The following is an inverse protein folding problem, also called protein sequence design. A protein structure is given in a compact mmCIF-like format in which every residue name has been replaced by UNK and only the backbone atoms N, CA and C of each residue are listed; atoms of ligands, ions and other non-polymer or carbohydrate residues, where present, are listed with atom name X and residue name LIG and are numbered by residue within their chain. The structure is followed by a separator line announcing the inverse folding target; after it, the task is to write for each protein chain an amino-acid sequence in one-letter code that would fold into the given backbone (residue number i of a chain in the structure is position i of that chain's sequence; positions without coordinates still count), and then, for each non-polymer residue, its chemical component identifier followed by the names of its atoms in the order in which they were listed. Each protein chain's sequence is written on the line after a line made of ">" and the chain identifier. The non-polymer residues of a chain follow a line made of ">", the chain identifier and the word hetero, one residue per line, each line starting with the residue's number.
data_IF_001983377246
#
_entry.id   IF_001983377246
#
_cell.length_a   1.000
_cell.length_b   1.000
_cell.length_c   1.000
_cell.angle_alpha   90.00
_cell.angle_beta   90.00
_cell.angle_gamma   90.00
#
_symmetry.space_group_name_H-M   'P 1'
#
loop_
_entity.id
_entity.type
_entity.pdbx_description
1 polymer ?
#
# COMPACT_ATOMS: atom_id res chain seq x y z
N UNK A 1 -2.40 -19.28 7.97
CA UNK A 1 -1.33 -19.57 7.81
C UNK A 1 -0.55 -19.91 6.44
N UNK A 2 0.58 -19.38 6.10
CA UNK A 2 1.50 -19.22 4.77
C UNK A 2 2.44 -20.35 4.82
N UNK A 3 1.89 -21.14 3.51
CA UNK A 3 3.00 -22.23 3.00
C UNK A 3 3.12 -22.73 1.65
N UNK A 4 4.22 -22.50 1.38
CA UNK A 4 4.79 -22.26 0.12
C UNK A 4 3.95 -21.62 -1.27
N UNK A 5 4.14 -20.29 -0.59
CA UNK A 5 3.16 -18.88 -1.02
C UNK A 5 1.79 -19.22 -1.22
N UNK A 6 0.75 -20.11 -0.63
CA UNK A 6 -0.13 -20.30 -0.23
C UNK A 6 -0.98 -19.43 1.19
N UNK A 7 -2.18 -19.52 1.09
CA UNK A 7 -2.45 -18.80 2.09
C UNK A 7 -3.58 -19.74 2.52
N UNK A 8 -3.19 -20.61 3.86
CA UNK A 8 -4.30 -21.77 3.62
C UNK A 8 -5.35 -21.32 5.63
N UNK A 9 -6.36 -21.48 5.42
CA UNK A 9 -7.52 -20.90 6.63
C UNK A 9 -7.24 -22.06 7.81
N UNK A 10 -6.55 -21.54 8.76
CA UNK A 10 -6.30 -22.34 10.26
C UNK A 10 -7.87 -23.08 10.49
N UNK A 11 -8.77 -22.05 10.57
CA UNK A 11 -9.91 -22.31 11.01
C UNK A 11 -11.14 -22.50 9.77
N UNK A 12 -12.18 -23.43 10.43
CA UNK A 12 -13.10 -23.84 9.28
C UNK A 12 -13.88 -22.58 8.49
N UNK A 13 -14.52 -22.24 7.21
CA UNK A 13 -14.78 -21.36 6.75
C UNK A 13 -16.03 -21.71 6.49
N UNK A 14 -17.52 -21.43 6.63
CA UNK A 14 -18.61 -21.76 6.13
C UNK A 14 -18.92 -21.37 4.96
N UNK A 15 -18.47 -19.97 4.19
CA UNK A 15 -18.84 -19.18 3.30
C UNK A 15 -17.72 -19.81 2.66
N UNK A 16 -18.06 -20.32 1.13
CA UNK A 16 -17.37 -20.62 -0.07
C UNK A 16 -16.19 -19.88 -0.60
N UNK A 17 -17.50 -18.18 -0.61
CA UNK A 17 -17.04 -16.95 -1.66
C UNK A 17 -15.93 -16.93 -0.78
N UNK A 18 -15.99 -16.46 0.71
CA UNK A 18 -15.09 -16.03 1.52
C UNK A 18 -13.95 -16.50 1.46
N UNK A 19 -14.15 -18.28 1.45
CA UNK A 19 -12.67 -19.20 2.10
C UNK A 19 -11.54 -18.86 0.43
N UNK A 20 -12.78 -18.84 -0.95
CA UNK A 20 -11.96 -18.39 -2.22
C UNK A 20 -11.30 -17.43 -1.98
N UNK A 21 -12.08 -16.30 -1.49
CA UNK A 21 -11.35 -14.91 -1.51
C UNK A 21 -10.29 -14.70 -0.36
N UNK A 22 -9.94 -15.24 0.11
CA UNK A 22 -8.83 -15.89 1.43
C UNK A 22 -7.32 -16.24 0.87
N UNK A 23 -8.24 -17.64 -0.09
CA UNK A 23 -6.85 -18.40 -0.61
C UNK A 23 -6.36 -17.76 -1.67
N UNK A 24 -7.26 -17.07 -2.36
CA UNK A 24 -6.68 -16.46 -3.42
C UNK A 24 -5.60 -14.95 -3.50
N UNK A 25 -6.13 -14.49 -1.92
CA UNK A 25 -5.62 -13.12 -1.31
C UNK A 25 -4.25 -13.33 -1.80
N UNK A 26 -3.45 -11.45 -2.62
CA UNK A 26 -2.34 -11.26 -2.92
C UNK A 26 -1.91 -10.29 -2.01
N UNK A 27 -0.85 -9.77 -1.39
CA UNK A 27 -0.32 -8.55 -0.64
C UNK A 27 0.02 -8.22 -1.75
N UNK A 28 0.03 -6.60 -1.92
CA UNK A 28 0.56 -5.57 -2.48
C UNK A 28 2.09 -5.67 -3.21
N UNK A 29 2.73 -5.94 -2.06
CA UNK A 29 3.99 -6.28 -2.47
C UNK A 29 4.44 -7.72 -3.14
N UNK A 30 3.49 -8.70 -3.26
CA UNK A 30 3.28 -10.00 -4.77
C UNK A 30 3.22 -9.36 -5.78
N UNK A 31 2.74 -8.16 -6.15
CA UNK A 31 2.28 -7.87 -7.72
C UNK A 31 2.21 -6.62 -7.92
N UNK A 32 2.87 -5.27 -7.07
CA UNK A 32 3.12 -4.27 -7.18
C UNK A 32 4.41 -3.42 -7.91
N UNK A 33 4.46 -2.90 -8.35
CA UNK A 33 5.73 -2.76 -9.27
C UNK A 33 6.25 -1.32 -9.37
N UNK A 34 7.09 -0.49 -9.00
CA UNK A 34 7.31 0.75 -9.00
C UNK A 34 8.42 1.16 -9.92
N UNK A 35 8.44 2.41 -10.47
CA UNK A 35 9.53 2.74 -11.34
C UNK A 35 10.97 3.60 -10.08
N UNK A 36 11.51 4.24 -10.15
CA UNK A 36 12.34 4.72 -9.62
C UNK A 36 11.70 6.22 -8.95
N UNK A 37 11.92 6.21 -7.82
CA UNK A 37 11.25 8.07 -7.37
C UNK A 37 11.81 8.76 -7.85
N UNK A 38 12.96 9.24 -8.52
CA UNK A 38 13.25 9.85 -9.18
C UNK A 38 12.18 10.37 -10.59
N UNK A 39 11.30 9.08 -10.90
CA UNK A 39 11.00 9.06 -11.96
C UNK A 39 9.53 10.02 -11.75
N UNK A 40 9.06 9.79 -10.85
CA UNK A 40 7.96 10.74 -10.15
C UNK A 40 8.12 12.31 -10.41
N UNK A 41 7.10 12.99 -11.22
CA UNK A 41 7.26 13.94 -11.42
C UNK A 41 6.61 14.89 -10.29
N UNK A 42 7.15 16.34 -9.60
CA UNK A 42 5.92 17.28 -8.81
C UNK A 42 5.59 16.84 -7.41
N UNK A 43 6.84 16.30 -7.01
CA UNK A 43 6.46 15.27 -5.50
C UNK A 43 6.65 16.49 -4.68
N UNK A 44 5.47 16.50 -3.61
CA UNK A 44 5.31 17.00 -2.50
C UNK A 44 6.40 16.68 -1.54
N UNK A 45 7.13 16.79 -0.85
CA UNK A 45 8.11 15.98 -0.27
C UNK A 45 8.05 17.15 1.22
N UNK A 46 7.77 16.46 2.13
CA UNK A 46 7.56 16.78 3.94
C UNK A 46 8.79 16.34 4.92
N UNK A 47 9.25 16.86 5.24
CA UNK A 47 9.71 16.65 6.75
C UNK A 47 9.79 17.14 7.98
N UNK A 48 9.34 16.47 8.88
CA UNK A 48 8.78 16.98 10.17
C UNK A 48 10.49 16.58 11.33
N UNK A 49 10.85 17.16 11.58
CA UNK A 49 11.86 16.65 12.47
C UNK A 49 11.64 16.64 13.70
N UNK A 50 10.88 17.33 14.28
CA UNK A 50 10.37 17.08 15.80
C UNK A 50 9.62 15.48 16.31
N UNK A 51 8.64 14.85 15.21
CA UNK A 51 8.07 13.49 15.12
C UNK A 51 9.53 12.62 14.67
N UNK A 52 10.92 12.74 14.30
CA UNK A 52 11.63 12.57 12.52
C UNK A 52 10.51 11.29 11.99
N UNK A 53 9.41 12.33 11.18
CA UNK A 53 8.67 11.87 10.31
C UNK A 53 9.40 12.45 8.32
N UNK A 54 8.73 11.69 7.30
CA UNK A 54 9.00 12.39 6.42
C UNK A 54 7.52 11.44 5.36
N UNK A 55 7.84 12.23 3.99
CA UNK A 55 6.35 11.84 3.39
C UNK A 55 6.98 12.51 1.96
N UNK A 56 6.73 11.78 1.18
CA UNK A 56 6.60 12.39 -0.53
C UNK A 56 4.87 11.59 -0.90
N UNK A 57 4.42 12.83 -1.34
CA UNK A 57 3.48 12.94 -2.37
C UNK A 57 3.17 13.20 -4.01
N UNK A 58 3.01 11.82 -4.29
CA UNK A 58 3.02 12.28 -6.00
C UNK A 58 1.19 11.97 -7.10
N UNK A 59 0.67 12.85 -7.61
CA UNK A 59 -0.38 12.74 -8.42
C UNK A 59 -0.23 11.63 -9.36
N UNK A 60 -0.46 10.14 -9.62
CA UNK A 60 -0.82 9.49 -10.61
C UNK A 60 -1.15 9.63 -11.51
N UNK A 61 -0.98 8.98 -12.48
CA UNK A 61 -2.34 8.99 -13.96
C UNK A 61 -2.61 7.23 -13.60
N UNK A 62 -4.01 7.24 -13.87
CA UNK A 62 -4.92 6.06 -14.23
C UNK A 62 -4.09 5.31 -15.20
N UNK A 63 -3.16 5.57 -15.95
CA UNK A 63 -1.93 4.57 -16.65
C UNK A 63 -0.94 3.81 -16.00
N UNK A 64 -0.43 4.15 -14.73
CA UNK A 64 -0.07 3.98 -14.12
C UNK A 64 -0.26 2.27 -13.69
N UNK A 65 0.85 1.02 -13.87
CA UNK A 65 0.58 -0.01 -13.37
C UNK A 65 0.20 -0.45 -12.07
N UNK A 66 0.23 0.43 -10.98
CA UNK A 66 0.25 -0.53 -9.69
C UNK A 66 -1.49 0.20 -9.99
N UNK A 67 -1.96 0.99 -10.47
CA UNK A 67 -3.01 1.61 -10.75
C UNK A 67 -4.35 0.72 -11.30
N UNK A 68 -3.76 0.42 -11.90
CA UNK A 68 -4.45 -0.72 -13.07
C UNK A 68 -4.58 -1.95 -12.35
N UNK A 69 -3.20 -2.11 -11.39
CA UNK A 69 -3.44 -3.57 -10.88
C UNK A 69 -4.68 -3.50 -9.28
N UNK A 70 -4.33 -2.73 -8.76
CA UNK A 70 -5.64 -2.31 -7.98
C UNK A 70 -6.82 -2.36 -8.02
N UNK A 71 -7.51 -1.68 -9.52
CA UNK A 71 -8.44 -1.24 -10.43
C UNK A 71 -9.19 -3.26 -10.78
N UNK A 72 -8.07 -3.89 -10.88
CA UNK A 72 -8.39 -5.16 -11.36
C UNK A 72 -8.70 -6.12 -10.57
N UNK A 73 -8.30 -5.58 -9.23
CA UNK A 73 -8.87 -6.33 -7.97
C UNK A 73 -9.49 -5.86 -6.89
N UNK A 74 -9.76 -5.02 -7.28
CA UNK A 74 -11.20 -4.03 -6.48
C UNK A 74 -11.92 -2.81 -7.17
N UNK A 75 -12.81 -3.77 -6.63
CA UNK A 75 -13.84 -2.97 -7.68
C UNK A 75 -13.89 -1.44 -6.86
N UNK A 76 -13.31 -0.54 -7.31
CA UNK A 76 -12.71 1.14 -6.64
C UNK A 76 -13.86 1.83 -7.39
N UNK A 77 -14.81 2.30 -6.66
CA UNK A 77 -15.94 3.47 -7.11
C UNK A 77 -16.15 4.11 -7.52
N UNK A 78 -14.64 4.69 -8.03
CA UNK A 78 -14.21 6.42 -8.56
C UNK A 78 -13.55 6.12 -9.64
N UNK A 79 -13.68 7.01 -10.75
CA UNK A 79 -12.33 7.32 -11.91
C UNK A 79 -11.47 8.15 -11.63
N UNK A 80 -11.64 8.50 -10.56
CA UNK A 80 -10.21 9.46 -10.33
C UNK A 80 -8.63 8.57 -10.35
N UNK A 81 -7.57 9.31 -10.59
CA UNK A 81 -6.13 9.00 -10.60
C UNK A 81 -6.28 8.85 -9.17
N UNK A 82 -5.39 8.22 -8.63
CA UNK A 82 -5.20 7.99 -6.66
C UNK A 82 -3.72 9.29 -6.75
N UNK A 83 -3.67 9.94 -5.64
CA UNK A 83 -2.53 10.29 -4.74
C UNK A 83 -1.58 8.92 -4.58
N UNK A 84 -0.13 8.63 -4.69
CA UNK A 84 0.76 8.08 -3.83
C UNK A 84 1.05 9.03 -3.07
N UNK A 85 1.15 8.40 -1.92
CA UNK A 85 1.99 8.89 -0.72
C UNK A 85 2.72 7.75 0.19
N UNK A 86 4.28 8.00 0.33
CA UNK A 86 4.92 7.38 0.77
C UNK A 86 5.46 8.11 1.98
N UNK A 87 5.30 7.13 3.12
CA UNK A 87 5.76 8.13 4.38
C UNK A 87 6.53 7.23 5.17
N UNK A 88 7.69 7.90 5.90
CA UNK A 88 8.04 7.05 7.05
C UNK A 88 8.46 7.48 8.05
N UNK A 89 9.05 7.22 9.30
CA UNK A 89 9.20 7.81 10.56
C UNK A 89 10.62 7.04 10.84
N UNK A 90 10.98 7.68 12.20
CA UNK A 90 12.36 7.16 12.53
C UNK A 90 13.79 8.03 11.66
N UNK A 91 14.95 7.51 12.09
CA UNK A 91 16.02 8.30 11.44
C UNK A 91 16.13 7.84 9.74
N UNK A 92 16.33 9.08 9.57
CA UNK A 92 16.43 9.31 7.82
C UNK A 92 17.24 7.92 7.14
N UNK A 93 18.69 7.89 7.71
CA UNK A 93 19.61 7.02 7.32
C UNK A 93 19.53 5.45 7.68
N UNK A 94 18.32 5.51 8.43
CA UNK A 94 17.58 3.85 8.48
C UNK A 94 18.23 3.71 9.89
N UNK A 95 17.40 3.58 10.66
CA UNK A 95 17.44 2.39 11.78
C UNK A 95 16.50 1.43 11.03
N UNK A 96 16.66 -0.16 11.78
CA UNK A 96 16.21 -0.98 11.64
C UNK A 96 14.96 -1.28 12.38
N UNK A 97 14.36 -0.29 12.44
CA UNK A 97 13.14 0.06 13.28
C UNK A 97 12.47 1.19 12.84
N UNK A 98 12.05 1.11 11.35
CA UNK A 98 11.58 2.52 10.55
C UNK A 98 10.17 2.08 10.30
N UNK A 99 9.20 2.52 10.22
CA UNK A 99 7.94 1.99 9.33
C UNK A 99 8.02 2.59 7.74
N UNK A 100 7.79 2.14 6.92
CA UNK A 100 7.52 2.57 5.49
C UNK A 100 6.47 2.19 5.06
N UNK A 101 4.94 3.15 5.27
CA UNK A 101 3.88 2.57 4.61
C UNK A 101 3.95 3.45 3.12
N UNK A 102 2.99 2.91 2.60
CA UNK A 102 2.64 3.50 1.34
C UNK A 102 0.91 3.42 1.29
N UNK A 103 0.52 4.50 0.66
CA UNK A 103 -1.26 4.82 0.78
C UNK A 103 -1.35 5.07 -0.58
N UNK A 104 -2.50 4.50 -1.58
CA UNK A 104 -3.00 5.16 -2.84
C UNK A 104 -4.27 5.69 -2.05
N UNK A 105 -4.25 6.98 -2.51
CA UNK A 105 -5.55 8.07 -2.31
C UNK A 105 -6.48 8.36 -3.39
N UNK A 106 -7.70 7.31 -3.62
CA UNK A 106 -8.44 7.99 -4.71
C UNK A 106 -9.05 9.17 -4.52
N UNK A 107 -10.01 8.54 -2.79
CA UNK A 107 -11.03 10.12 -2.64
C UNK A 107 -10.56 10.26 -1.19
N UNK A 108 -9.98 11.97 -0.76
CA UNK A 108 -10.12 11.82 0.78
C UNK A 108 -10.91 13.30 0.55
N UNK A 109 -11.91 13.37 1.76
CA UNK A 109 -12.63 14.42 1.81
C UNK A 109 -13.98 13.80 3.55
N UNK A 110 -14.48 14.90 3.99
CA UNK A 110 -15.20 15.17 4.95
C UNK A 110 -16.40 13.61 4.89
N UNK A 111 -16.96 13.77 3.28
CA UNK A 111 -17.92 12.80 3.33
C UNK A 111 -17.43 10.81 2.67
N UNK A 112 -16.44 10.93 2.04
CA UNK A 112 -15.95 9.86 1.87
C UNK A 112 -14.71 9.99 1.38
N UNK A 113 -13.89 8.63 1.93
CA UNK A 113 -12.71 8.25 1.68
C UNK A 113 -12.14 6.80 1.22
N UNK A 114 -11.94 6.96 0.04
CA UNK A 114 -11.46 5.81 -0.57
C UNK A 114 -9.80 5.71 -0.79
N UNK A 115 -9.09 4.97 -0.39
CA UNK A 115 -7.39 4.76 -0.07
C UNK A 115 -7.42 3.28 -0.44
N UNK A 116 -5.82 2.79 -0.67
CA UNK A 116 -5.70 1.63 -0.69
C UNK A 116 -4.15 1.49 0.35
N UNK A 117 -3.73 0.97 1.31
CA UNK A 117 -2.41 1.17 2.13
C UNK A 117 -1.86 0.04 2.01
N UNK A 118 -0.47 -0.21 1.99
CA UNK A 118 0.47 -1.45 2.15
C UNK A 118 1.73 -1.21 2.86
N UNK A 119 1.81 -1.83 3.86
CA UNK A 119 3.40 -2.19 4.53
C UNK A 119 4.50 -3.18 4.89
N UNK A 120 5.20 -2.90 4.49
CA UNK A 120 6.34 -4.00 4.76
C UNK A 120 7.64 -3.86 5.74
N UNK A 121 7.67 -4.42 7.08
CA UNK A 121 8.49 -3.80 8.09
C UNK A 121 8.79 -4.92 8.69
N UNK A 122 10.46 -5.13 8.73
CA UNK A 122 11.21 -6.10 9.21
C UNK A 122 11.23 -5.46 11.05
N UNK A 123 10.53 -6.69 11.78
CA UNK A 123 10.58 -6.76 13.08
C UNK A 123 11.37 -7.45 13.79
N UNK A 124 12.20 -7.26 14.90
CA UNK A 124 12.63 -8.45 15.73
C UNK A 124 11.59 -9.53 16.48
N UNK A 125 11.51 -11.18 15.99
CA UNK A 125 11.20 -11.96 16.64
C UNK A 125 11.04 -12.00 17.80
N UNK A 126 9.58 -12.33 18.14
CA UNK A 126 8.83 -12.74 19.64
C UNK A 126 9.18 -13.89 20.36
#
# INVERSE_FOLDING_TARGET
>A
KMEHNKIIPTKPIADDKLRKEIENFKFFVQYGDFKDINDYKDGDISYNPNVPSYSAKYQLSNDDYNVKQLRKRYDIPTKKAPKLLIKGDGDLKGSSIGHKNLEFTFIENKEENIYFTDSINFKPTE
#
